data_IF_278619924852
#
_entry.id   IF_278619924852
#
_cell.length_a   1.000
_cell.length_b   1.000
_cell.length_c   1.000
_cell.angle_alpha   90.00
_cell.angle_beta   90.00
_cell.angle_gamma   90.00
#
_symmetry.space_group_name_H-M   'P 1'
#
loop_
_entity.id
_entity.type
_entity.pdbx_description
1 polymer ?
#
# COMPACT_ATOMS: atom_id res chain seq x y z
N UNK A 1 24.38 -6.02 14.38
CA UNK A 1 23.23 -7.16 13.94
C UNK A 1 21.93 -6.91 14.18
N UNK A 2 21.50 -6.61 12.80
CA UNK A 2 19.94 -6.35 12.50
C UNK A 2 19.22 -7.59 13.57
N UNK A 3 18.37 -7.03 14.54
CA UNK A 3 17.45 -8.24 14.97
C UNK A 3 15.76 -8.88 14.04
N UNK A 4 16.15 -10.13 14.47
CA UNK A 4 15.58 -10.76 13.36
C UNK A 4 13.69 -10.01 13.46
N UNK A 5 13.17 -9.95 14.31
CA UNK A 5 12.04 -8.99 14.48
C UNK A 5 11.61 -8.19 12.82
N UNK A 6 12.43 -8.23 12.47
CA UNK A 6 12.62 -7.36 11.15
C UNK A 6 12.18 -8.40 9.88
N UNK A 7 12.36 -9.59 9.68
CA UNK A 7 12.06 -10.45 8.74
C UNK A 7 10.70 -10.82 8.83
N UNK A 8 9.88 -10.09 8.49
CA UNK A 8 8.21 -10.52 8.33
C UNK A 8 7.35 -9.55 7.40
N UNK A 9 7.82 -8.94 5.94
CA UNK A 9 7.60 -8.10 5.42
C UNK A 9 7.57 -8.70 4.15
N UNK A 10 6.44 -8.95 3.47
CA UNK A 10 6.38 -8.82 2.00
C UNK A 10 5.84 -8.12 0.97
N UNK A 11 7.02 -8.14 -0.16
CA UNK A 11 7.43 -7.67 -1.16
C UNK A 11 6.49 -7.63 -2.12
N UNK A 12 5.59 -6.89 -2.68
CA UNK A 12 4.34 -7.49 -3.86
C UNK A 12 5.38 -6.10 -4.73
N UNK A 13 5.56 -7.46 -5.71
CA UNK A 13 6.00 -7.12 -7.26
C UNK A 13 5.30 -6.35 -8.19
N UNK A 14 5.84 -5.47 -9.32
CA UNK A 14 4.63 -4.75 -10.57
C UNK A 14 3.46 -6.20 -10.65
N UNK A 15 2.57 -5.64 -11.31
CA UNK A 15 1.31 -6.37 -11.65
C UNK A 15 0.66 -7.40 -10.64
N UNK A 16 1.38 -7.83 -9.05
CA UNK A 16 0.50 -8.05 -7.63
C UNK A 16 -1.00 -7.66 -7.63
N UNK A 17 -0.71 -6.22 -7.58
CA UNK A 17 -2.15 -5.38 -6.82
C UNK A 17 -3.51 -5.84 -8.29
N UNK A 18 -2.91 -5.85 -9.44
CA UNK A 18 -3.76 -6.00 -10.76
C UNK A 18 -3.98 -7.61 -11.06
N UNK A 19 -3.21 -8.66 -10.44
CA UNK A 19 -3.78 -9.85 -10.41
C UNK A 19 -4.84 -10.06 -9.25
N UNK A 20 -4.07 -9.55 -8.14
CA UNK A 20 -5.27 -9.55 -6.33
C UNK A 20 -6.77 -8.60 -7.70
N UNK A 21 -7.03 -7.99 -7.74
CA UNK A 21 -7.93 -7.42 -8.28
C UNK A 21 -8.90 -8.24 -9.04
N UNK A 22 -8.43 -8.64 -10.02
CA UNK A 22 -8.64 -9.39 -11.41
C UNK A 22 -9.19 -10.88 -10.44
N UNK A 23 -8.79 -11.55 -9.90
CA UNK A 23 -8.97 -12.26 -9.36
C UNK A 23 -10.30 -12.04 -8.66
N UNK A 24 -10.33 -11.41 -7.62
CA UNK A 24 -11.30 -10.79 -6.96
C UNK A 24 -12.55 -10.62 -7.60
N UNK A 25 -12.22 -9.92 -8.95
CA UNK A 25 -13.54 -8.91 -9.94
C UNK A 25 -14.04 -11.12 -10.43
N UNK A 26 -13.42 -11.96 -10.52
CA UNK A 26 -13.42 -13.30 -11.55
C UNK A 26 -14.24 -13.74 -10.53
N UNK A 27 -14.26 -13.75 -9.37
CA UNK A 27 -14.82 -14.23 -7.98
C UNK A 27 -16.16 -13.46 -7.50
N UNK A 28 -16.54 -12.28 -8.40
CA UNK A 28 -17.60 -11.58 -7.71
C UNK A 28 -16.94 -11.13 -6.22
N UNK A 29 -15.68 -11.21 -5.59
CA UNK A 29 -15.61 -10.57 -4.57
C UNK A 29 -14.93 -9.20 -4.74
N UNK A 30 -14.72 -8.31 -5.79
CA UNK A 30 -14.69 -7.03 -5.80
C UNK A 30 -15.22 -6.19 -5.25
N UNK A 31 -15.21 -4.91 -4.43
CA UNK A 31 -15.75 -4.12 -3.95
C UNK A 31 -16.29 -3.43 -4.81
N UNK A 32 -17.50 -2.98 -4.68
CA UNK A 32 -17.84 -1.84 -5.27
C UNK A 32 -17.56 -0.69 -4.63
N UNK A 33 -17.67 0.47 -5.38
CA UNK A 33 -17.33 2.17 -4.81
C UNK A 33 -18.28 2.11 -3.52
N UNK A 34 -19.68 1.84 -3.81
CA UNK A 34 -20.53 1.85 -2.51
C UNK A 34 -19.72 1.38 -1.33
N UNK A 35 -19.75 -0.27 -1.72
CA UNK A 35 -19.12 -0.70 -0.52
C UNK A 35 -17.45 -0.35 0.05
N UNK A 36 -16.73 0.38 -0.61
CA UNK A 36 -15.53 0.60 -0.14
C UNK A 36 -15.94 2.38 0.47
N UNK A 37 -16.53 3.13 0.03
CA UNK A 37 -17.27 4.42 0.76
C UNK A 37 -17.51 4.39 1.68
N UNK A 38 -19.18 2.99 1.96
CA UNK A 38 -19.79 2.89 3.32
C UNK A 38 -18.52 1.88 4.20
N UNK A 39 -17.67 1.53 3.98
CA UNK A 39 -16.43 0.87 4.60
C UNK A 39 -15.48 1.63 5.20
N UNK A 40 -14.86 2.75 4.32
CA UNK A 40 -14.48 3.45 5.15
C UNK A 40 -14.42 4.71 5.86
N UNK A 41 -15.71 4.71 6.53
CA UNK A 41 -16.52 5.38 7.56
C UNK A 41 -16.78 4.30 8.68
N UNK A 42 -16.07 2.98 8.62
CA UNK A 42 -16.52 1.70 9.45
C UNK A 42 -15.40 1.48 9.80
N UNK A 43 -14.49 0.85 10.64
CA UNK A 43 -13.15 0.29 10.10
C UNK A 43 -13.38 -0.97 9.91
N UNK A 44 -14.04 -1.60 8.50
CA UNK A 44 -14.03 -3.13 7.70
C UNK A 44 -13.22 -3.40 7.20
N UNK A 45 -12.71 -4.78 7.31
CA UNK A 45 -11.45 -5.45 6.64
C UNK A 45 -11.76 -5.25 4.90
N UNK A 46 -11.07 -4.91 4.40
CA UNK A 46 -11.28 -4.98 2.76
C UNK A 46 -10.81 -6.43 2.21
N UNK A 47 -11.63 -6.75 1.22
CA UNK A 47 -11.41 -7.94 0.71
C UNK A 47 -9.92 -7.85 -0.02
N UNK A 48 -9.51 -6.91 -0.28
CA UNK A 48 -8.16 -6.65 -0.81
C UNK A 48 -7.19 -7.06 0.25
N UNK A 49 -7.39 -6.55 1.58
CA UNK A 49 -6.65 -7.06 2.41
C UNK A 49 -6.88 -8.31 3.11
N UNK A 50 -7.83 -8.96 3.10
CA UNK A 50 -7.82 -10.21 3.11
C UNK A 50 -7.26 -11.16 2.48
N UNK A 51 -6.98 -10.49 1.26
CA UNK A 51 -6.20 -11.10 0.13
C UNK A 51 -4.66 -11.23 0.42
N UNK A 52 -4.27 -9.87 0.86
CA UNK A 52 -2.79 -9.59 1.16
C UNK A 52 -2.55 -10.46 2.14
N UNK A 53 -3.33 -10.43 3.51
CA UNK A 53 -2.82 -11.08 4.71
C UNK A 53 -3.04 -12.99 4.54
N UNK A 54 -3.71 -13.65 3.45
CA UNK A 54 -4.02 -14.73 3.28
C UNK A 54 -2.15 -14.96 2.31
N UNK A 55 -1.74 -14.29 1.45
CA UNK A 55 -0.98 -14.16 0.61
C UNK A 55 0.54 -14.05 1.78
N UNK A 56 0.36 -13.39 2.06
CA UNK A 56 1.30 -13.05 3.62
C UNK A 56 1.69 -14.08 3.91
N UNK A 57 0.56 -14.60 4.74
CA UNK A 57 0.42 -16.28 5.55
C UNK A 57 1.71 -17.01 4.59
N UNK A 58 0.89 -16.79 3.03
CA UNK A 58 2.07 -18.79 2.42
C UNK A 58 2.85 -18.22 2.16
N UNK A 59 3.65 -16.74 1.96
CA UNK A 59 4.74 -16.26 1.53
C UNK A 59 5.85 -16.67 3.12
N UNK A 60 4.88 -16.10 4.16
CA UNK A 60 6.20 -16.11 5.78
C UNK A 60 6.16 -17.75 5.80
N UNK A 61 5.43 -18.80 5.16
CA UNK A 61 5.62 -20.21 5.53
C UNK A 61 4.67 -20.41 7.00
N UNK A 62 3.37 -19.82 7.24
CA UNK A 62 2.89 -19.43 8.28
C UNK A 62 1.82 -20.45 8.03
N UNK A 63 1.22 -20.45 6.34
CA UNK A 63 0.19 -21.39 6.14
C UNK A 63 0.47 -22.47 4.96
N UNK A 64 0.19 -23.65 4.74
CA UNK A 64 0.62 -24.20 3.66
C UNK A 64 -0.37 -24.29 2.43
N UNK A 65 0.03 -24.06 1.33
CA UNK A 65 -1.23 -24.10 0.37
C UNK A 65 -2.03 -24.97 0.14
N UNK A 66 -2.29 -26.02 0.78
CA UNK A 66 -3.17 -27.02 0.80
C UNK A 66 -4.29 -26.94 1.58
N UNK A 67 -3.93 -25.87 2.94
CA UNK A 67 -4.74 -25.33 3.38
C UNK A 67 -5.55 -23.85 3.40
N UNK A 68 -5.52 -23.33 2.16
CA UNK A 68 -5.80 -22.25 1.76
C UNK A 68 -6.97 -21.86 1.40
N UNK A 69 -7.37 -23.19 0.51
CA UNK A 69 -8.84 -23.20 0.41
C UNK A 69 -9.76 -23.11 1.40
N UNK A 70 -9.55 -23.79 2.36
CA UNK A 70 -10.41 -23.59 3.62
C UNK A 70 -10.28 -22.24 4.27
N UNK A 71 -9.32 -21.51 3.93
CA UNK A 71 -9.18 -20.24 4.26
C UNK A 71 -9.71 -19.10 3.89
N UNK A 72 -9.06 -19.47 2.75
CA UNK A 72 -10.16 -18.59 1.68
C UNK A 72 -12.12 -19.13 1.68
N UNK A 73 -12.48 -20.11 1.71
CA UNK A 73 -14.00 -20.60 1.89
C UNK A 73 -14.73 -19.47 3.65
N UNK A 74 -13.24 -19.90 4.49
CA UNK A 74 -13.97 -18.79 5.75
C UNK A 74 -13.98 -17.45 5.96
N UNK A 75 -12.98 -17.04 5.29
CA UNK A 75 -12.40 -15.53 5.25
C UNK A 75 -13.23 -14.62 4.35
N UNK A 76 -14.07 -15.43 3.28
CA UNK A 76 -14.68 -14.45 2.07
C UNK A 76 -16.30 -15.41 2.35
N UNK A 77 -16.33 -16.44 2.98
CA UNK A 77 -17.68 -16.66 3.21
C UNK A 77 -18.13 -17.43 1.91
N UNK A 78 -17.70 -17.58 0.67
CA UNK A 78 -17.96 -18.05 -0.50
C UNK A 78 -17.92 -19.95 -0.96
N UNK A 79 -19.01 -20.61 -1.69
CA UNK A 79 -18.91 -21.46 -1.71
C UNK A 79 -17.32 -22.23 -2.06
N UNK A 80 -17.52 -23.26 -2.04
CA UNK A 80 -15.88 -24.30 -1.73
C UNK A 80 -15.36 -24.64 -2.88
N UNK A 81 -16.08 -24.70 -3.97
CA UNK A 81 -15.56 -24.74 -5.32
C UNK A 81 -15.19 -23.23 -5.85
N UNK A 82 -15.68 -22.02 -5.28
CA UNK A 82 -15.33 -20.79 -5.52
C UNK A 82 -13.76 -20.67 -4.78
N UNK A 83 -14.01 -20.94 -3.66
CA UNK A 83 -12.62 -21.00 -2.35
C UNK A 83 -11.19 -22.08 -3.21
N UNK A 84 -12.07 -22.95 -3.63
CA UNK A 84 -10.35 -24.03 -4.81
C UNK A 84 -10.23 -23.05 -5.51
N UNK A 85 -10.73 -22.72 -6.25
CA UNK A 85 -10.83 -21.37 -7.91
C UNK A 85 -9.76 -20.34 -7.21
N UNK A 86 -10.16 -19.87 -6.48
CA UNK A 86 -9.77 -18.60 -5.63
C UNK A 86 -8.29 -19.42 -5.06
N UNK A 87 -8.52 -19.91 -4.50
CA UNK A 87 -7.21 -20.66 -3.52
C UNK A 87 -5.97 -20.93 -4.72
N UNK A 88 -6.09 -21.80 -5.86
CA UNK A 88 -5.78 -21.75 -7.10
C UNK A 88 -5.38 -20.84 -7.88
N UNK A 89 -5.66 -19.60 -7.87
CA UNK A 89 -5.29 -18.48 -8.61
C UNK A 89 -4.46 -17.95 -8.13
N UNK A 90 -4.43 -17.58 -6.42
CA UNK A 90 -2.91 -16.97 -5.58
C UNK A 90 -1.87 -17.48 -5.78
N UNK A 91 -2.03 -19.37 -5.29
CA UNK A 91 -0.62 -19.66 -6.05
C UNK A 91 -0.35 -19.80 -7.26
N UNK A 92 -0.97 -19.88 -8.12
CA UNK A 92 -0.40 -19.88 -9.40
C UNK A 92 -0.28 -18.83 -10.38
N UNK A 93 -1.07 -17.24 -9.81
CA UNK A 93 -0.78 -16.25 -10.73
C UNK A 93 -0.45 -14.91 -9.80
N UNK A 94 -0.85 -14.88 -8.34
CA UNK A 94 -0.03 -13.85 -7.48
C UNK A 94 0.77 -14.26 -6.65
N UNK A 95 1.09 -15.34 -5.96
CA UNK A 95 1.95 -16.17 -5.57
C UNK A 95 3.73 -15.72 -6.40
N UNK A 96 3.88 -15.95 -7.15
CA UNK A 96 5.12 -15.97 -8.33
C UNK A 96 5.26 -14.47 -8.31
N UNK A 97 4.38 -12.97 -8.06
CA UNK A 97 4.78 -12.01 -8.31
C UNK A 97 4.57 -11.53 -6.41
N UNK A 98 4.95 -12.32 -5.27
CA UNK A 98 5.33 -11.60 -4.30
C UNK A 98 6.43 -12.38 -3.96
N UNK A 99 7.39 -11.83 -2.98
CA UNK A 99 8.10 -12.66 -1.92
C UNK A 99 8.53 -12.01 -0.93
N UNK A 100 9.32 -13.07 0.14
CA UNK A 100 9.69 -12.47 1.14
C UNK A 100 10.51 -11.09 1.25
N UNK A 101 10.39 -10.85 2.48
CA UNK A 101 11.39 -8.96 1.98
C UNK A 101 12.99 -9.49 2.35
N UNK A 102 13.77 -9.44 2.42
CA UNK A 102 15.52 -10.03 2.39
C UNK A 102 16.12 -8.74 3.33
N UNK A 103 17.43 -8.73 4.06
CA UNK A 103 17.79 -7.55 4.14
C UNK A 103 18.31 -6.86 3.53
N UNK A 104 18.69 -6.73 2.36
CA UNK A 104 19.14 -6.32 1.12
C UNK A 104 18.15 -5.46 1.03
N UNK A 105 17.08 -5.71 0.99
CA UNK A 105 15.57 -4.58 0.66
C UNK A 105 15.23 -3.96 1.70
N UNK A 106 15.45 -4.15 2.86
CA UNK A 106 15.17 -3.39 3.99
C UNK A 106 16.37 -2.05 3.60
N UNK A 107 17.59 -2.47 3.16
CA UNK A 107 18.89 -1.54 3.62
C UNK A 107 18.06 -0.60 1.99
N UNK A 108 17.54 -1.07 1.03
CA UNK A 108 17.29 -0.01 0.10
C UNK A 108 15.79 0.79 0.46
N UNK A 109 14.79 0.11 1.37
CA UNK A 109 14.03 0.82 1.26
C UNK A 109 14.25 1.89 2.20
N UNK A 110 14.97 1.98 3.86
CA UNK A 110 15.75 2.40 4.17
C UNK A 110 16.25 4.25 3.54
N UNK A 111 17.58 3.35 2.53
CA UNK A 111 17.79 4.73 1.60
C UNK A 111 16.92 5.22 0.73
N UNK A 112 15.79 5.25 0.15
CA UNK A 112 15.01 5.50 -0.01
C UNK A 112 14.01 6.65 1.20
N UNK A 113 13.99 6.01 2.01
CA UNK A 113 12.98 7.11 2.98
C UNK A 113 14.07 8.35 3.57
N UNK A 114 14.95 7.92 3.88
CA UNK A 114 16.45 9.07 4.29
C UNK A 114 16.58 9.87 3.41
N UNK A 115 16.37 9.57 1.82
CA UNK A 115 16.29 10.32 0.36
C UNK A 115 15.07 11.36 0.45
N UNK A 116 14.00 10.40 0.73
CA UNK A 116 12.33 11.58 0.76
C UNK A 116 12.36 12.35 1.83
N UNK A 117 13.61 12.30 2.60
CA UNK A 117 13.21 13.53 4.30
C UNK A 117 14.89 14.49 3.46
N UNK A 118 15.55 14.43 2.69
CA UNK A 118 17.01 15.28 1.94
C UNK A 118 16.50 16.04 1.54
N UNK A 119 14.67 16.19 0.98
CA UNK A 119 14.14 17.39 -0.04
C UNK A 119 14.69 18.98 0.47
N UNK A 120 15.64 19.78 0.07
CA UNK A 120 15.76 20.95 0.66
C UNK A 120 14.33 21.49 1.08
N UNK A 121 14.65 22.25 2.31
CA UNK A 121 13.74 23.05 2.37
C UNK A 121 13.94 24.26 1.99
N UNK A 122 13.64 24.35 0.66
CA UNK A 122 13.99 25.70 0.06
C UNK A 122 13.53 27.14 1.39
N UNK A 123 14.91 27.52 1.85
CA UNK A 123 14.64 28.70 2.65
C UNK A 123 14.45 29.58 1.77
N UNK A 124 12.83 30.03 1.61
CA UNK A 124 12.83 31.57 0.54
C UNK A 124 13.23 32.87 1.83
N UNK A 125 14.33 32.88 1.45
CA UNK A 125 14.62 34.18 2.00
C UNK A 125 13.46 35.01 2.00
N UNK A 126 12.72 35.93 3.24
CA UNK A 126 11.76 36.64 3.04
C UNK A 126 12.36 37.72 1.93
N UNK A 127 11.77 38.49 1.37
CA UNK A 127 12.13 39.83 -0.09
C UNK A 127 12.59 40.66 0.98
N UNK A 128 13.77 41.66 0.61
CA UNK A 128 14.17 42.78 1.34
C UNK A 128 13.17 43.82 0.68
N UNK A 129 12.72 44.14 2.06
CA UNK A 129 12.19 45.04 1.36
C UNK A 129 13.18 46.59 0.61
N UNK A 130 12.72 46.68 -0.79
CA UNK A 130 13.31 48.36 -1.45
C UNK A 130 12.53 49.38 -0.57
N UNK A 131 13.44 49.96 0.36
CA UNK A 131 13.14 51.45 0.15
C UNK A 131 13.52 51.94 -0.79
N UNK A 132 12.22 52.14 -1.52
CA UNK A 132 12.35 53.35 -2.12
C UNK A 132 11.98 54.64 -1.49
N UNK A 133 12.86 55.20 -1.35
CA UNK A 133 13.01 56.34 -0.95
C UNK A 133 13.26 57.83 -2.34
N UNK A 134 11.72 58.68 -2.44
CA UNK A 134 11.50 59.23 -3.99
C UNK A 134 10.04 59.94 -4.04
N UNK A 135 10.13 61.12 -2.64
CA UNK A 135 10.46 62.55 -3.62
C UNK A 135 9.00 62.50 -3.60
N UNK A 136 8.64 63.93 -2.96
CA UNK A 136 7.85 65.09 -3.13
C UNK A 136 6.13 64.83 -3.39
N UNK A 137 4.99 65.47 -3.68
CA UNK A 137 5.04 67.18 -3.53
C UNK A 137 4.23 67.57 -2.92
N UNK A 138 4.16 68.66 -2.29
CA UNK A 138 2.77 69.53 -1.46
C UNK A 138 1.39 69.70 -1.93
N UNK A 139 0.76 70.51 -0.68
CA UNK A 139 -0.34 70.67 -0.51
C UNK A 139 -0.30 71.81 0.48
N UNK A 140 -0.58 72.74 0.83
CA UNK A 140 -1.36 73.69 1.92
C UNK A 140 -3.06 73.78 0.94
N UNK A 141 -3.75 73.61 1.82
CA UNK A 141 -4.42 74.88 2.08
C UNK A 141 -5.38 75.76 3.08
N UNK A 142 -5.56 76.34 3.15
CA UNK A 142 -6.34 77.92 3.99
C UNK A 142 -6.14 77.29 5.45
#
# INVERSE_FOLDING_TARGET
>A
MLRPENFGKVIYLQGSQEAIADALNKYGLAETEEQREKKLLSSGIFNTSIMAGLIEELVLGQTKPELLSPAVEKEFNIPKDKAEGLAKEIVENILPLVRSATPEDFALLKKIQDKELEEPVQTQEPPKEEQKTGTDIYREPL
#
